data_IF_269596427906
#
_entry.id   IF_269596427906
#
_cell.length_a   1.000
_cell.length_b   1.000
_cell.length_c   1.000
_cell.angle_alpha   90.00
_cell.angle_beta   90.00
_cell.angle_gamma   90.00
#
_symmetry.space_group_name_H-M   'P 1'
#
loop_
_entity.id
_entity.type
_entity.pdbx_description
1 polymer ?
#
# COMPACT_ATOMS: atom_id res chain seq x y z
N UNK A 1 25.27 -7.58 18.47
CA UNK A 1 24.62 -6.28 18.33
C UNK A 1 23.90 -6.19 16.85
N UNK A 2 23.76 -6.70 15.72
CA UNK A 2 23.13 -7.18 14.75
C UNK A 2 21.45 -7.04 15.05
N UNK A 3 21.35 -8.53 15.87
CA UNK A 3 20.12 -9.37 16.12
C UNK A 3 19.65 -8.33 17.10
N UNK A 4 20.08 -7.51 17.83
CA UNK A 4 19.19 -6.78 18.87
C UNK A 4 18.49 -5.77 18.18
N UNK A 5 19.15 -4.90 17.31
CA UNK A 5 18.93 -4.05 16.45
C UNK A 5 17.81 -4.36 15.40
N UNK A 6 17.79 -5.58 15.11
CA UNK A 6 16.67 -6.43 14.32
C UNK A 6 15.41 -6.75 15.10
N UNK A 7 15.55 -6.70 16.29
CA UNK A 7 14.79 -7.28 17.11
C UNK A 7 13.58 -6.02 17.34
N UNK A 8 14.85 -4.97 17.51
CA UNK A 8 14.42 -3.21 17.98
C UNK A 8 13.51 -2.86 16.87
N UNK A 9 14.16 -3.09 15.39
CA UNK A 9 13.26 -3.08 13.96
C UNK A 9 12.06 -2.69 14.12
N UNK A 10 12.15 -4.31 13.82
CA UNK A 10 10.72 -5.16 13.93
C UNK A 10 9.60 -4.92 14.80
N UNK A 11 10.34 -4.60 16.72
CA UNK A 11 9.21 -4.06 17.35
C UNK A 11 8.43 -2.78 17.09
N UNK A 12 9.69 -1.96 16.68
CA UNK A 12 9.26 -0.97 15.74
C UNK A 12 8.08 -0.36 14.94
N UNK A 13 8.39 -1.26 13.88
CA UNK A 13 7.47 -1.47 12.71
C UNK A 13 6.18 -2.11 13.02
N UNK A 14 6.29 -2.59 14.11
CA UNK A 14 4.97 -3.56 14.73
C UNK A 14 4.22 -2.28 15.58
N UNK A 15 4.73 -1.26 16.23
CA UNK A 15 4.08 -0.71 16.60
C UNK A 15 3.72 1.16 16.41
N UNK A 16 4.17 1.31 15.30
CA UNK A 16 4.07 2.42 14.11
C UNK A 16 2.98 2.00 13.20
N UNK A 17 2.63 0.86 12.73
CA UNK A 17 2.08 0.56 12.29
C UNK A 17 0.59 -0.08 12.42
N UNK A 18 0.78 -0.62 13.83
CA UNK A 18 -0.37 -1.05 14.76
C UNK A 18 -0.90 0.56 15.01
N UNK A 19 -0.52 1.86 15.65
CA UNK A 19 -1.13 3.03 15.49
C UNK A 19 -2.06 3.41 14.16
N UNK A 20 -0.76 3.52 13.21
CA UNK A 20 -1.27 3.69 11.80
C UNK A 20 -2.39 3.20 11.49
N UNK A 21 -2.70 1.79 11.64
CA UNK A 21 -3.79 1.03 11.30
C UNK A 21 -5.25 1.52 12.31
N UNK A 22 -4.70 1.74 13.73
CA UNK A 22 -5.67 1.75 14.62
C UNK A 22 -6.41 3.30 14.23
N UNK A 23 -5.73 3.82 14.00
CA UNK A 23 -5.99 5.48 13.46
C UNK A 23 -7.20 5.18 12.35
N UNK A 24 -6.56 4.18 11.42
CA UNK A 24 -7.54 4.19 9.89
C UNK A 24 -8.38 3.94 10.52
N UNK A 25 -8.62 3.06 11.09
CA UNK A 25 -10.04 2.21 11.43
C UNK A 25 -11.03 2.89 12.01
N UNK A 26 -10.12 4.03 13.36
CA UNK A 26 -11.23 5.07 13.79
C UNK A 26 -11.74 5.67 13.01
N UNK A 27 -10.87 6.25 11.60
CA UNK A 27 -11.43 7.23 10.83
C UNK A 27 -12.53 6.99 10.02
N UNK A 28 -11.99 5.67 9.61
CA UNK A 28 -13.11 4.87 8.47
C UNK A 28 -14.16 4.32 9.23
N UNK A 29 -14.20 4.11 10.41
CA UNK A 29 -15.61 3.55 11.48
C UNK A 29 -16.95 4.55 10.69
N UNK A 30 -16.88 5.75 10.71
CA UNK A 30 -18.16 6.13 10.43
C UNK A 30 -18.50 5.70 8.75
N UNK A 31 -17.49 5.63 8.24
CA UNK A 31 -18.07 4.90 6.44
C UNK A 31 -19.52 4.06 6.75
N UNK A 32 -19.46 3.57 7.81
CA UNK A 32 -20.38 1.89 7.72
C UNK A 32 -21.87 3.12 7.74
N UNK A 33 -21.66 4.09 8.47
CA UNK A 33 -23.17 4.85 9.02
C UNK A 33 -23.39 5.88 7.83
N UNK A 34 -22.55 6.60 7.57
CA UNK A 34 -22.40 8.24 6.37
C UNK A 34 -22.61 7.51 4.99
N UNK A 35 -23.22 7.83 4.38
CA UNK A 35 -23.32 7.33 2.84
C UNK A 35 -23.18 8.33 2.16
N UNK A 36 -23.11 9.66 2.90
CA UNK A 36 -22.73 10.76 1.89
C UNK A 36 -21.63 10.96 1.05
N UNK A 37 -21.18 11.04 -0.12
CA UNK A 37 -20.39 11.02 -1.27
C UNK A 37 -19.32 11.98 -0.63
N UNK A 38 -19.80 13.33 -0.45
CA UNK A 38 -18.58 14.13 -0.11
C UNK A 38 -17.83 13.41 1.32
N UNK A 39 -18.27 13.53 2.22
CA UNK A 39 -17.65 12.87 3.90
C UNK A 39 -17.21 11.70 3.37
N UNK A 40 -17.44 10.62 2.36
CA UNK A 40 -16.51 9.48 2.04
C UNK A 40 -15.30 9.92 0.96
N UNK A 41 -15.38 11.20 0.15
CA UNK A 41 -13.81 11.91 -0.30
C UNK A 41 -13.12 12.27 0.98
N UNK A 42 -13.33 12.89 1.65
CA UNK A 42 -12.82 13.39 2.83
C UNK A 42 -12.43 12.52 3.53
N UNK A 43 -12.89 11.22 3.98
CA UNK A 43 -12.35 10.10 4.91
C UNK A 43 -11.20 9.51 4.25
N UNK A 44 -11.11 9.49 2.80
CA UNK A 44 -10.46 8.95 1.99
C UNK A 44 -8.90 10.00 1.90
N UNK A 45 -9.27 10.97 1.74
CA UNK A 45 -8.01 11.52 1.94
C UNK A 45 -7.45 11.89 2.62
N UNK A 46 -8.32 11.92 4.16
CA UNK A 46 -7.65 11.72 5.22
C UNK A 46 -6.97 10.20 5.57
N UNK A 47 -7.42 9.28 5.14
CA UNK A 47 -6.76 8.05 4.81
C UNK A 47 -5.42 8.26 4.61
N UNK A 48 -5.50 8.81 3.45
CA UNK A 48 -4.10 8.79 2.69
C UNK A 48 -3.40 9.70 3.22
N UNK A 49 -3.40 10.44 3.81
CA UNK A 49 -2.46 11.25 4.51
C UNK A 49 -2.20 10.76 6.01
N UNK A 50 -3.33 9.66 6.68
CA UNK A 50 -2.38 9.11 7.81
C UNK A 50 -1.26 7.99 7.19
N UNK A 51 -1.90 7.20 6.04
CA UNK A 51 -0.56 6.56 5.32
C UNK A 51 0.36 7.31 5.07
N UNK A 52 0.44 8.50 4.37
CA UNK A 52 1.63 9.19 4.13
C UNK A 52 2.67 9.39 5.22
N UNK A 53 1.65 9.72 6.62
CA UNK A 53 2.57 9.68 8.21
C UNK A 53 2.75 9.13 8.76
N UNK A 54 2.14 7.78 8.46
CA UNK A 54 2.80 6.87 8.58
C UNK A 54 3.83 5.87 7.88
N UNK A 55 4.15 5.93 6.89
CA UNK A 55 4.74 5.75 6.20
C UNK A 55 6.65 6.52 6.09
N UNK A 56 6.37 8.28 6.44
CA UNK A 56 7.14 8.69 6.91
C UNK A 56 7.49 8.79 8.36
N UNK A 57 6.75 8.41 9.71
CA UNK A 57 7.45 8.00 10.64
C UNK A 57 7.94 6.59 10.30
N UNK A 58 7.99 5.60 10.27
CA UNK A 58 8.52 4.31 9.29
C UNK A 58 10.10 4.54 8.68
N UNK A 59 9.79 5.58 8.02
CA UNK A 59 11.53 5.70 7.43
C UNK A 59 11.86 7.18 8.22
N UNK A 60 11.66 7.85 9.06
CA UNK A 60 12.55 8.24 9.92
C UNK A 60 13.36 7.71 11.17
N UNK A 61 12.10 6.41 11.42
CA UNK A 61 12.55 5.63 12.69
C UNK A 61 13.89 4.01 12.08
N UNK A 62 13.55 3.93 11.21
CA UNK A 62 14.38 3.06 10.50
C UNK A 62 15.50 3.32 10.45
N UNK A 63 15.72 4.93 9.55
CA UNK A 63 17.00 5.74 9.29
C UNK A 63 17.19 5.98 10.40
N UNK A 64 17.09 6.29 11.53
CA UNK A 64 17.60 6.44 12.95
C UNK A 64 18.19 5.48 13.77
N UNK A 65 17.33 4.33 13.85
CA UNK A 65 17.63 2.74 14.66
C UNK A 65 19.32 2.09 13.83
N UNK A 66 19.24 2.77 12.33
CA UNK A 66 20.04 1.46 11.67
C UNK A 66 21.40 2.86 11.26
N UNK A 67 21.38 4.30 11.97
CA UNK A 67 22.18 5.50 11.83
C UNK A 67 22.30 5.50 10.33
N UNK A 68 21.61 5.46 9.09
CA UNK A 68 21.89 5.50 7.95
C UNK A 68 20.74 6.27 7.32
N UNK A 69 21.62 7.40 6.33
CA UNK A 69 20.45 8.47 5.36
C UNK A 69 19.90 7.81 4.31
N UNK A 70 18.76 7.68 3.91
CA UNK A 70 18.39 7.42 2.87
C UNK A 70 18.36 8.95 2.04
N UNK A 71 18.86 8.38 0.52
CA UNK A 71 19.25 9.23 -0.46
C UNK A 71 18.06 8.88 -1.28
N UNK A 72 17.03 9.37 -1.85
CA UNK A 72 16.67 8.91 -3.38
C UNK A 72 16.85 10.03 -4.40
N UNK A 73 17.14 9.66 -5.84
CA UNK A 73 17.20 9.90 -6.93
C UNK A 73 15.78 9.66 -7.51
N UNK A 74 15.28 11.20 -7.98
CA UNK A 74 13.62 11.07 -9.18
C UNK A 74 14.49 12.02 -9.94
N UNK A 75 14.23 11.18 -11.07
CA UNK A 75 14.92 12.42 -12.49
C UNK A 75 13.48 13.25 -12.80
N UNK A 76 12.05 12.75 -12.95
CA UNK A 76 11.30 13.98 -13.25
C UNK A 76 10.35 14.11 -11.97
N UNK A 77 10.04 15.72 -12.23
CA UNK A 77 8.42 15.73 -11.06
C UNK A 77 8.04 14.97 -11.29
N UNK A 78 7.19 14.57 -9.83
CA UNK A 78 6.02 14.00 -9.73
C UNK A 78 5.10 14.46 -8.82
N UNK A 79 3.85 14.50 -8.96
CA UNK A 79 2.75 15.36 -8.97
C UNK A 79 1.62 14.76 -7.88
N UNK A 80 1.19 14.78 -6.75
CA UNK A 80 0.07 14.34 -5.59
C UNK A 80 -1.37 14.21 -6.93
N UNK A 81 -1.29 15.49 -7.51
CA UNK A 81 -2.25 15.23 -8.90
C UNK A 81 -2.90 14.80 -9.96
N UNK A 82 -1.61 13.36 -10.19
CA UNK A 82 -1.54 12.49 -11.47
C UNK A 82 -1.72 10.97 -11.17
N UNK A 83 -1.77 10.50 -11.99
CA UNK A 83 -2.28 8.81 -11.63
C UNK A 83 -0.54 7.89 -12.36
N UNK A 84 -0.47 7.30 -11.43
CA UNK A 84 1.21 6.23 -11.48
C UNK A 84 0.66 5.07 -11.92
N UNK A 85 1.49 4.41 -12.96
CA UNK A 85 2.04 3.35 -12.59
C UNK A 85 3.53 2.75 -12.25
N UNK A 86 3.76 2.29 -10.90
CA UNK A 86 4.99 2.32 -10.56
C UNK A 86 5.22 1.08 -10.57
N UNK A 87 6.53 0.56 -10.88
CA UNK A 87 7.07 -0.69 -10.67
C UNK A 87 8.54 -0.82 -10.48
N UNK A 88 8.52 -1.80 -10.02
CA UNK A 88 10.33 -2.37 -9.28
C UNK A 88 10.46 -3.92 -9.00
N UNK A 89 11.74 -3.96 -8.95
CA UNK A 89 12.15 -5.73 -8.56
C UNK A 89 12.03 -5.70 -7.67
N UNK A 90 11.86 -7.08 -6.80
CA UNK A 90 11.39 -7.26 -5.60
C UNK A 90 12.54 -8.97 -5.30
N UNK A 91 13.49 -7.78 -4.16
CA UNK A 91 14.63 -8.86 -3.77
C UNK A 91 14.37 -9.00 -2.49
N UNK A 92 13.47 -7.62 -1.54
CA UNK A 92 13.57 -7.75 -0.10
C UNK A 92 12.40 -7.13 -0.24
N UNK A 93 11.63 -7.67 1.25
CA UNK A 93 10.71 -6.88 2.32
C UNK A 93 10.91 -5.16 2.37
N UNK A 94 13.05 -5.06 2.65
CA UNK A 94 12.87 -3.76 2.22
C UNK A 94 12.74 -2.59 0.90
N UNK A 95 12.22 -3.41 -0.10
CA UNK A 95 12.24 -3.24 -1.47
C UNK A 95 10.88 -2.18 -1.02
N UNK A 96 9.84 -2.33 -0.79
CA UNK A 96 8.98 -2.09 -0.46
C UNK A 96 8.54 -0.49 0.56
N UNK A 97 9.46 -0.69 1.47
CA UNK A 97 9.53 0.27 2.65
C UNK A 97 10.52 1.64 1.32
N UNK A 98 11.20 1.26 1.24
CA UNK A 98 12.19 2.15 -0.09
C UNK A 98 11.48 2.84 -0.94
N UNK A 99 10.40 1.93 -1.88
CA UNK A 99 9.76 2.30 -2.66
C UNK A 99 8.77 3.60 -2.01
N UNK A 100 7.76 3.52 -1.03
CA UNK A 100 6.91 4.27 -0.23
C UNK A 100 7.80 5.47 0.27
N UNK A 101 9.07 5.16 0.59
CA UNK A 101 9.65 6.19 1.23
C UNK A 101 10.20 7.18 0.41
N UNK A 102 10.30 6.77 -0.66
CA UNK A 102 11.01 7.45 -2.47
C UNK A 102 9.73 8.64 -2.42
N UNK A 103 8.64 8.19 -2.88
CA UNK A 103 7.36 8.99 -3.32
C UNK A 103 6.16 9.62 -2.06
N UNK A 104 6.84 9.10 -0.96
CA UNK A 104 5.99 9.97 0.48
C UNK A 104 5.95 11.25 0.11
N UNK A 105 4.96 11.98 0.15
CA UNK A 105 4.26 13.42 -0.32
C UNK A 105 4.44 13.52 -1.61
N UNK A 106 4.99 12.87 -2.27
CA UNK A 106 5.26 13.45 -3.67
C UNK A 106 4.35 13.01 -4.92
N UNK A 107 3.90 11.65 -4.58
CA UNK A 107 2.90 10.87 -5.49
C UNK A 107 1.84 10.37 -4.86
N UNK A 108 0.58 10.52 -5.10
CA UNK A 108 -0.47 9.54 -4.05
C UNK A 108 0.15 8.09 -4.09
N UNK A 109 -0.24 8.23 -2.77
CA UNK A 109 -0.21 7.13 -1.77
C UNK A 109 -0.21 5.57 -2.33
N UNK A 110 0.58 4.71 -2.74
CA UNK A 110 0.50 3.75 -3.34
C UNK A 110 -0.92 2.50 -2.90
N UNK A 111 -1.18 1.88 -4.11
CA UNK A 111 -2.44 1.45 -4.04
C UNK A 111 -1.28 0.09 -4.27
N UNK A 112 -1.02 -0.83 -3.57
CA UNK A 112 -0.09 -2.43 -4.03
C UNK A 112 -1.74 -3.37 -4.12
N UNK A 113 -1.45 -4.16 -5.42
CA UNK A 113 -1.99 -5.52 -5.28
C UNK A 113 -1.75 -6.73 -4.39
N UNK A 114 -2.67 -6.77 -3.43
CA UNK A 114 -2.67 -7.79 -2.48
C UNK A 114 -3.78 -9.10 -2.80
N UNK A 115 -2.82 -10.03 -3.02
CA UNK A 115 -3.05 -11.56 -3.13
C UNK A 115 -4.55 -12.28 -2.07
N UNK A 116 -5.98 -12.09 -3.06
CA UNK A 116 -6.70 -12.34 -2.03
C UNK A 116 -6.57 -13.64 -0.92
N UNK A 117 -5.73 -14.40 -1.00
CA UNK A 117 -5.17 -15.51 0.01
C UNK A 117 -5.43 -15.07 1.63
N UNK A 118 -4.63 -13.67 1.05
CA UNK A 118 -3.77 -13.04 2.15
C UNK A 118 -4.97 -12.35 2.91
N UNK A 119 -6.67 -12.27 2.90
CA UNK A 119 -7.18 -11.30 3.49
C UNK A 119 -7.92 -11.94 4.88
N UNK A 120 -7.29 -12.92 5.54
CA UNK A 120 -6.88 -13.58 6.82
C UNK A 120 -6.30 -12.95 7.84
N UNK A 121 -5.21 -12.48 7.32
CA UNK A 121 -3.81 -11.39 7.75
C UNK A 121 -4.67 -10.37 8.05
N UNK A 122 -4.85 -9.28 9.57
CA UNK A 122 -5.65 -8.54 9.93
C UNK A 122 -5.01 -7.27 9.26
N UNK A 123 -3.43 -6.85 9.47
CA UNK A 123 -2.96 -5.66 8.48
C UNK A 123 -3.55 -5.21 7.08
N UNK A 124 -3.17 -6.98 6.16
CA UNK A 124 -4.21 -6.93 5.17
C UNK A 124 -5.30 -6.44 4.55
N UNK A 125 -6.08 -7.28 5.89
CA UNK A 125 -7.43 -6.57 5.61
C UNK A 125 -8.25 -5.15 5.73
N UNK A 126 -7.22 -5.02 6.98
CA UNK A 126 -7.02 -3.31 7.83
C UNK A 126 -6.53 -2.44 6.42
N UNK A 127 -5.92 -2.84 5.30
CA UNK A 127 -5.24 -1.93 4.37
C UNK A 127 -6.11 -1.61 3.05
N UNK A 128 -6.84 -2.70 2.64
CA UNK A 128 -7.61 -3.45 1.49
C UNK A 128 -8.86 -2.43 2.19
N UNK A 129 -9.44 -2.51 3.59
CA UNK A 129 -11.01 -1.42 4.06
C UNK A 129 -10.75 -0.45 4.12
N UNK A 130 -9.56 0.29 4.63
CA UNK A 130 -9.45 1.65 4.84
C UNK A 130 -8.26 2.43 3.69
N UNK A 131 -7.89 1.67 3.40
CA UNK A 131 -6.82 2.28 2.42
C UNK A 131 -7.17 1.94 0.31
N UNK A 132 -8.25 1.40 0.31
CA UNK A 132 -8.91 0.79 -0.99
C UNK A 132 -7.49 0.07 -1.54
N UNK A 133 -6.55 -0.57 -0.95
CA UNK A 133 -5.96 -1.52 -1.47
C UNK A 133 -6.31 -2.97 -2.59
N UNK A 134 -6.47 -3.21 -3.27
CA UNK A 134 -6.97 -3.81 -4.58
C UNK A 134 -6.70 -5.14 -4.24
N UNK A 135 -7.68 -6.31 -4.02
CA UNK A 135 -7.38 -7.43 -4.08
C UNK A 135 -7.23 -7.93 -5.40
N UNK A 136 -6.58 -8.72 -5.40
CA UNK A 136 -6.45 -9.65 -6.92
C UNK A 136 -6.23 -11.15 -6.68
N UNK A 137 -7.46 -12.02 -7.56
CA UNK A 137 -6.92 -13.25 -7.62
C UNK A 137 -5.83 -13.93 -8.66
N UNK A 138 -4.56 -14.05 -7.94
CA UNK A 138 -3.35 -14.69 -9.14
C UNK A 138 -3.93 -16.46 -8.90
N UNK A 139 -4.07 -17.28 -10.05
CA UNK A 139 -4.20 -18.58 -10.48
C UNK A 139 -2.95 -19.32 -10.63
N UNK A 140 -2.07 -20.43 -10.03
CA UNK A 140 -0.83 -20.83 -10.03
C UNK A 140 -0.83 -20.95 -11.82
N UNK A 141 0.58 -21.25 -12.45
CA UNK A 141 0.76 -21.94 -13.82
C UNK A 141 0.26 -22.96 -14.16
N UNK A 142 0.20 -24.17 -13.11
CA UNK A 142 -0.84 -25.58 -12.96
C UNK A 142 -2.20 -25.08 -12.89
N UNK A 143 -3.00 -23.85 -12.51
CA UNK A 143 -4.49 -23.71 -12.79
C UNK A 143 -4.69 -23.04 -13.89
N UNK A 144 -3.40 -22.01 -13.90
CA UNK A 144 -3.68 -21.85 -15.85
C UNK A 144 -3.84 -22.73 -17.24
N UNK A 145 -2.49 -23.28 -17.02
CA UNK A 145 -2.16 -24.94 -17.70
C UNK A 145 -4.08 -25.70 -17.86
N UNK A 146 -4.66 -25.80 -16.69
CA UNK A 146 -5.41 -26.67 -16.59
C UNK A 146 -6.87 -25.91 -17.23
N UNK A 147 -6.99 -25.11 -16.99
CA UNK A 147 -8.40 -24.15 -17.43
C UNK A 147 -7.62 -22.65 -17.78
N UNK A 148 -7.53 -22.22 -18.85
CA UNK A 148 -7.01 -20.99 -20.19
C UNK A 148 -7.85 -19.89 -19.72
N UNK A 149 -9.35 -20.17 -19.72
CA UNK A 149 -10.09 -18.99 -19.30
C UNK A 149 -9.90 -18.72 -17.90
N UNK A 150 -9.63 -18.86 -16.77
CA UNK A 150 -9.21 -18.01 -15.79
C UNK A 150 -8.00 -17.05 -15.50
N UNK A 151 -7.60 -16.78 -17.01
CA UNK A 151 -6.04 -15.87 -17.03
C UNK A 151 -7.75 -14.82 -17.37
N UNK A 152 -8.65 -14.51 -18.52
CA UNK A 152 -9.19 -13.70 -18.91
C UNK A 152 -10.17 -13.44 -17.81
N UNK A 153 -10.48 -14.27 -16.61
CA UNK A 153 -11.34 -14.05 -15.58
C UNK A 153 -10.66 -13.00 -14.36
N UNK A 154 -9.05 -13.21 -14.28
CA UNK A 154 -8.10 -12.60 -13.14
C UNK A 154 -8.08 -11.48 -14.19
N UNK A 155 -7.88 -11.19 -15.27
CA UNK A 155 -7.85 -9.44 -16.22
C UNK A 155 -9.01 -8.98 -15.79
N UNK A 156 -10.11 -9.59 -16.31
CA UNK A 156 -11.07 -8.63 -15.58
C UNK A 156 -11.41 -8.26 -14.46
N UNK A 157 -11.08 -9.05 -13.43
CA UNK A 157 -11.14 -8.87 -11.94
C UNK A 157 -10.18 -7.66 -11.41
N UNK A 158 -9.59 -7.72 -12.51
CA UNK A 158 -8.29 -6.71 -12.27
C UNK A 158 -8.57 -5.42 -12.58
N UNK A 159 -9.24 -5.02 -13.88
CA UNK A 159 -9.96 -4.23 -14.64
C UNK A 159 -10.70 -3.95 -13.52
N UNK A 160 -11.86 -4.54 -13.19
CA UNK A 160 -13.17 -3.94 -12.06
C UNK A 160 -12.76 -3.61 -10.67
N UNK A 161 -11.34 -4.03 -9.87
CA UNK A 161 -10.90 -3.28 -9.20
C UNK A 161 -10.30 -2.43 -9.38
N UNK A 162 -9.76 -1.91 -10.49
CA UNK A 162 -9.10 -0.80 -10.97
C UNK A 162 -10.17 0.48 -11.18
N UNK A 163 -11.14 0.05 -11.13
CA UNK A 163 -12.34 0.98 -11.93
C UNK A 163 -12.31 2.30 -10.90
N UNK A 164 -12.38 2.29 -9.42
CA UNK A 164 -12.76 2.77 -8.58
C UNK A 164 -11.06 4.04 -8.19
N UNK A 165 -10.13 3.74 -8.78
CA UNK A 165 -9.28 4.79 -9.04
C UNK A 165 -9.33 5.97 -10.49
N UNK A 166 -9.87 5.43 -11.11
CA UNK A 166 -10.74 6.67 -12.23
C UNK A 166 -10.76 8.01 -11.61
N UNK A 167 -11.15 8.18 -10.01
CA UNK A 167 -12.32 9.17 -9.93
C UNK A 167 -11.27 9.96 -9.11
N UNK A 168 -9.84 9.59 -8.89
CA UNK A 168 -8.87 10.09 -8.48
C UNK A 168 -7.35 9.50 -8.32
N UNK A 169 -6.32 11.13 -8.42
CA UNK A 169 -5.23 10.56 -8.48
C UNK A 169 -4.99 9.81 -7.62
N UNK A 170 -4.06 8.57 -8.51
CA UNK A 170 -3.96 7.05 -7.23
C UNK A 170 -2.20 6.53 -8.13
N UNK A 171 -1.62 6.03 -7.26
CA UNK A 171 -0.37 5.56 -7.35
C UNK A 171 -0.81 4.19 -7.43
N UNK A 172 -0.69 3.26 -8.80
CA UNK A 172 -0.45 1.77 -8.48
C UNK A 172 0.53 0.93 -8.49
N UNK A 173 0.94 -0.16 -7.93
CA UNK A 173 2.27 -0.26 -7.43
C UNK A 173 2.26 -2.04 -7.99
N UNK A 174 3.41 -2.62 -8.66
CA UNK A 174 3.70 -3.43 -8.82
C UNK A 174 4.86 -3.98 -8.71
N UNK A 175 4.90 -5.25 -8.33
CA UNK A 175 6.45 -5.89 -7.91
C UNK A 175 6.38 -6.25 -9.85
N UNK A 176 7.25 -6.54 -10.30
CA UNK A 176 7.90 -7.09 -11.40
C UNK A 176 9.30 -8.62 -11.15
N UNK A 177 8.45 -9.68 -11.22
CA UNK A 177 9.16 -10.80 -10.66
C UNK A 177 10.07 -11.21 -12.14
#
# INVERSE_FOLDING_TARGET
KSFLIGITTFLDIAVILSIGFGLLVVINSPRIIIKYRPFKRFLHKLSNLIGDLTVKSLSISIQFLHQKKWSFFIEEDISMDEWYLATSNHSSWGDVFCSLAATNFKAPLFKIFMKKDLWWLPPVLLANVTLNMPFVNRHSKKQLEKNPDLRKLDYENTIASCKRFERQPTTIFSFAD
#
